data_IF_586005899208
#
_entry.id   IF_586005899208
#
_cell.length_a   1.000
_cell.length_b   1.000
_cell.length_c   1.000
_cell.angle_alpha   90.00
_cell.angle_beta   90.00
_cell.angle_gamma   90.00
#
_symmetry.space_group_name_H-M   'P 1'
#
loop_
_entity.id
_entity.type
_entity.pdbx_description
1 polymer ?
#
# COMPACT_ATOMS: atom_id res chain seq x y z
N UNK A 1 9.41 -19.95 -0.63
CA UNK A 1 9.60 -19.72 -1.94
C UNK A 1 8.58 -19.49 -2.93
N UNK A 2 8.43 -18.71 -3.71
CA UNK A 2 7.28 -18.45 -4.46
C UNK A 2 7.63 -19.53 -5.98
N UNK A 3 8.87 -19.14 -6.16
CA UNK A 3 9.37 -19.70 -7.39
C UNK A 3 9.68 -20.91 -6.77
N UNK A 4 10.01 -22.03 -6.08
CA UNK A 4 9.63 -23.36 -5.36
C UNK A 4 8.08 -23.82 -5.10
N UNK A 5 7.32 -23.11 -5.20
CA UNK A 5 5.69 -23.40 -5.07
C UNK A 5 5.82 -23.64 -6.57
N UNK A 6 6.05 -23.07 -7.18
CA UNK A 6 5.53 -22.44 -8.86
C UNK A 6 6.19 -23.63 -9.21
N UNK A 7 7.37 -24.37 -8.74
CA UNK A 7 8.09 -25.75 -9.82
C UNK A 7 7.39 -26.86 -9.33
N UNK A 8 6.81 -27.28 -7.83
CA UNK A 8 6.38 -27.69 -7.33
C UNK A 8 4.97 -28.37 -8.05
N UNK A 9 4.24 -27.21 -8.52
CA UNK A 9 2.83 -27.58 -9.20
C UNK A 9 3.54 -28.09 -11.03
N UNK A 10 4.00 -28.15 -11.41
CA UNK A 10 4.15 -28.87 -12.46
C UNK A 10 3.84 -30.33 -12.28
N UNK A 11 3.67 -30.58 -14.10
CA UNK A 11 3.21 -31.76 -13.81
C UNK A 11 4.67 -32.47 -14.67
N UNK A 12 4.58 -34.20 -14.50
CA UNK A 12 5.35 -34.74 -15.27
C UNK A 12 5.87 -34.42 -16.96
N UNK A 13 6.80 -33.84 -17.13
CA UNK A 13 7.49 -32.80 -18.70
C UNK A 13 6.80 -32.02 -18.61
N UNK A 14 6.45 -31.13 -18.14
CA UNK A 14 6.35 -29.85 -18.28
C UNK A 14 6.56 -28.60 -17.96
N UNK A 15 7.55 -28.05 -19.10
CA UNK A 15 8.79 -26.65 -19.37
C UNK A 15 8.16 -26.12 -18.75
N UNK A 16 8.93 -25.56 -17.69
CA UNK A 16 8.67 -24.32 -16.33
C UNK A 16 8.66 -22.88 -17.71
N UNK A 17 7.64 -22.19 -17.40
CA UNK A 17 7.32 -20.77 -17.92
C UNK A 17 8.87 -19.81 -17.30
N UNK A 18 9.20 -19.01 -17.84
CA UNK A 18 10.06 -18.17 -17.46
C UNK A 18 9.76 -16.94 -16.50
N UNK A 19 10.16 -17.84 -15.30
CA UNK A 19 9.72 -17.04 -14.17
C UNK A 19 10.55 -15.79 -14.05
N UNK A 20 10.15 -14.62 -14.51
CA UNK A 20 10.33 -12.78 -13.96
C UNK A 20 10.30 -12.51 -12.32
N UNK A 21 11.41 -12.95 -12.10
CA UNK A 21 11.21 -12.36 -10.34
C UNK A 21 11.84 -10.91 -10.94
N UNK A 22 11.21 -9.77 -10.04
CA UNK A 22 11.51 -8.58 -10.32
C UNK A 22 12.27 -8.34 -9.49
N UNK A 23 13.24 -7.51 -9.99
CA UNK A 23 14.85 -7.37 -9.16
C UNK A 23 14.47 -6.56 -7.97
N UNK A 24 15.08 -6.97 -6.83
CA UNK A 24 15.19 -6.29 -5.40
C UNK A 24 15.13 -4.79 -5.29
N UNK A 25 14.92 -4.26 -6.28
CA UNK A 25 14.65 -2.26 -6.49
C UNK A 25 13.20 -2.35 -5.65
N UNK A 26 13.10 -2.37 -4.42
CA UNK A 26 12.72 -1.52 -3.54
C UNK A 26 11.83 -2.41 -2.94
N UNK A 27 12.16 -2.98 -1.97
CA UNK A 27 11.96 -4.01 -0.52
C UNK A 27 10.78 -2.93 0.24
N UNK A 28 9.71 -3.67 0.09
CA UNK A 28 8.53 -2.95 1.11
C UNK A 28 9.51 -2.40 2.73
N UNK A 29 9.32 -1.45 2.54
CA UNK A 29 9.32 -0.64 3.67
C UNK A 29 8.60 -0.26 4.92
N UNK A 30 8.47 -0.92 5.89
CA UNK A 30 7.51 -0.35 6.90
C UNK A 30 8.55 0.21 7.79
N UNK A 31 7.39 1.68 7.96
CA UNK A 31 7.70 2.84 9.11
C UNK A 31 6.75 3.01 10.10
N UNK A 32 7.47 3.88 11.26
CA UNK A 32 6.57 3.76 12.41
C UNK A 32 6.12 5.41 12.76
N UNK A 33 5.79 6.22 12.19
CA UNK A 33 5.34 7.47 12.05
C UNK A 33 4.82 7.97 13.13
N UNK A 34 4.50 8.76 14.06
CA UNK A 34 3.61 9.31 15.28
C UNK A 34 2.96 10.29 14.32
N UNK A 35 1.65 9.78 14.20
CA UNK A 35 0.22 10.99 13.51
C UNK A 35 -0.41 11.14 14.40
N UNK A 36 -0.19 13.35 13.80
CA UNK A 36 -0.97 14.16 14.31
C UNK A 36 -0.56 14.08 15.81
N UNK A 37 0.78 13.56 16.58
CA UNK A 37 0.47 14.05 17.79
C UNK A 37 0.00 12.87 18.89
N UNK A 38 -0.38 11.65 18.27
CA UNK A 38 -1.68 10.62 18.91
C UNK A 38 -1.06 9.75 19.60
N UNK A 39 -0.64 9.07 18.27
CA UNK A 39 0.13 7.49 18.27
C UNK A 39 1.22 6.86 17.40
N UNK A 40 1.78 6.21 17.20
CA UNK A 40 2.49 5.50 16.31
C UNK A 40 1.68 4.58 15.33
N UNK A 41 1.78 4.91 14.22
CA UNK A 41 1.18 4.01 13.40
C UNK A 41 2.37 2.99 11.93
N UNK A 42 1.94 1.59 12.18
CA UNK A 42 2.50 0.89 10.93
C UNK A 42 2.18 1.65 9.70
N UNK A 43 2.90 2.03 8.61
CA UNK A 43 3.08 2.46 7.46
C UNK A 43 3.74 2.17 6.43
N UNK A 44 3.13 2.02 5.43
CA UNK A 44 4.51 1.21 4.11
C UNK A 44 5.17 2.86 3.68
N UNK A 45 5.86 2.74 3.18
CA UNK A 45 6.84 3.80 2.80
C UNK A 45 7.26 3.58 1.18
N UNK A 46 6.11 4.05 0.42
CA UNK A 46 5.89 3.84 -0.69
C UNK A 46 6.69 5.11 -1.89
N UNK A 47 7.52 4.65 -2.42
CA UNK A 47 8.05 5.93 -2.99
C UNK A 47 7.54 6.19 -4.22
N UNK A 48 6.53 5.79 -4.72
CA UNK A 48 5.46 5.66 -5.49
C UNK A 48 4.39 6.73 -5.77
N UNK A 49 3.97 6.89 -4.09
CA UNK A 49 3.07 7.59 -3.79
C UNK A 49 3.07 9.18 -3.53
N UNK A 50 2.67 9.61 -4.11
CA UNK A 50 3.02 11.40 -3.76
C UNK A 50 1.92 12.29 -2.71
N UNK A 51 0.88 11.11 -1.78
CA UNK A 51 0.29 11.46 -0.77
C UNK A 51 0.64 10.33 0.36
N UNK A 52 0.79 10.85 1.74
CA UNK A 52 0.47 9.75 2.96
C UNK A 52 -1.26 9.58 2.82
N UNK A 53 -1.28 8.57 2.76
CA UNK A 53 -2.80 8.46 3.10
C UNK A 53 -3.68 7.45 4.22
N UNK A 54 -4.34 7.45 4.69
CA UNK A 54 -4.38 6.08 5.93
C UNK A 54 -6.09 5.53 5.70
N UNK A 55 -6.62 4.50 6.30
CA UNK A 55 -7.85 4.31 6.12
C UNK A 55 -8.74 5.05 7.11
N UNK A 56 -10.22 4.91 6.58
CA UNK A 56 -11.08 5.94 7.48
C UNK A 56 -11.06 5.28 8.79
N UNK A 57 -10.83 4.36 9.38
CA UNK A 57 -11.33 3.16 10.34
C UNK A 57 -10.01 3.67 10.82
N UNK A 58 -8.59 3.76 10.69
CA UNK A 58 -7.56 4.06 11.02
C UNK A 58 -7.41 5.61 11.71
N UNK A 59 -7.74 6.56 11.23
CA UNK A 59 -8.08 7.92 11.32
C UNK A 59 -9.17 7.83 12.19
N UNK A 60 -10.48 7.48 12.36
CA UNK A 60 -11.26 7.27 13.33
C UNK A 60 -10.72 6.74 14.92
N UNK A 61 -9.87 6.07 14.90
CA UNK A 61 -9.45 4.84 15.88
C UNK A 61 -8.34 6.22 16.83
N UNK A 62 -7.35 6.81 15.62
CA UNK A 62 -6.58 7.97 16.28
C UNK A 62 -6.74 9.12 16.30
N UNK A 63 -8.31 9.60 15.99
CA UNK A 63 -9.38 10.36 16.77
C UNK A 63 -9.37 11.62 15.79
N UNK A 64 -8.69 11.70 14.22
CA UNK A 64 -8.48 12.08 13.43
C UNK A 64 -9.33 12.97 13.11
N UNK A 65 -9.56 13.99 12.31
CA UNK A 65 -10.55 15.38 11.93
C UNK A 65 -9.96 15.06 10.54
N UNK A 66 -11.05 15.49 10.00
CA UNK A 66 -10.32 15.93 7.87
C UNK A 66 -11.92 16.54 7.93
N UNK A 67 -11.23 17.56 6.57
CA UNK A 67 -12.42 18.73 5.83
C UNK A 67 -12.85 17.98 4.69
N UNK A 68 -14.19 17.69 4.55
CA UNK A 68 -14.89 16.43 3.00
C UNK A 68 -14.87 17.44 2.20
N UNK A 69 -14.59 18.73 2.04
CA UNK A 69 -14.76 19.76 1.01
C UNK A 69 -13.87 19.82 0.14
N UNK A 70 -12.44 19.42 0.81
CA UNK A 70 -11.03 19.38 -0.02
C UNK A 70 -10.84 17.89 0.02
N UNK A 71 -10.44 16.92 -1.30
CA UNK A 71 -10.68 15.47 -1.65
C UNK A 71 -9.47 15.52 -2.51
N UNK A 72 -9.01 14.15 -2.60
CA UNK A 72 -8.00 13.92 -3.11
C UNK A 72 -8.71 12.54 -4.35
N UNK A 73 -8.53 12.59 -5.40
CA UNK A 73 -8.52 11.45 -6.29
C UNK A 73 -7.81 10.86 -6.78
N UNK A 74 -7.29 9.55 -6.07
CA UNK A 74 -6.50 8.57 -5.79
C UNK A 74 -6.63 7.26 -6.93
N UNK A 75 -5.42 7.52 -8.05
CA UNK A 75 -5.58 6.29 -9.26
C UNK A 75 -4.80 4.60 -8.69
N UNK A 76 -5.16 3.89 -8.39
CA UNK A 76 -4.63 2.46 -8.44
C UNK A 76 -3.94 1.94 -9.59
N UNK A 77 -3.01 1.05 -9.05
CA UNK A 77 -2.59 0.52 -10.18
C UNK A 77 -3.28 -0.35 -11.34
N UNK A 78 -4.71 -0.66 -10.68
CA UNK A 78 -5.21 -1.30 -11.52
C UNK A 78 -5.85 -0.27 -12.64
N UNK A 79 -5.68 1.17 -12.56
CA UNK A 79 -6.34 1.92 -13.05
C UNK A 79 -7.40 2.70 -12.47
N UNK A 80 -8.40 1.89 -11.71
CA UNK A 80 -9.89 2.32 -10.90
C UNK A 80 -9.01 3.84 -10.13
N UNK A 81 -10.05 4.60 -9.96
CA UNK A 81 -10.01 6.30 -9.20
C UNK A 81 -10.87 5.92 -8.61
N UNK A 82 -10.63 6.30 -6.99
CA UNK A 82 -11.42 6.69 -5.93
C UNK A 82 -11.09 8.54 -5.48
N UNK A 83 -12.07 8.75 -4.69
CA UNK A 83 -11.94 9.92 -3.79
C UNK A 83 -11.74 9.22 -2.43
N UNK A 84 -10.93 10.57 -1.84
CA UNK A 84 -10.10 10.40 -0.47
C UNK A 84 -11.72 10.64 0.32
N UNK A 85 -11.57 10.52 1.22
CA UNK A 85 -12.99 11.38 2.41
C UNK A 85 -12.38 12.61 2.62
N UNK A 86 -11.72 13.76 2.72
CA UNK A 86 -10.67 14.70 2.82
C UNK A 86 -9.26 14.85 3.05
N UNK A 87 -9.07 16.00 3.85
CA UNK A 87 -8.12 16.37 4.10
C UNK A 87 -7.60 16.71 5.36
N UNK A 88 -6.53 16.10 6.13
CA UNK A 88 -6.42 15.99 7.27
C UNK A 88 -6.52 16.99 8.14
N UNK A 89 -6.93 17.72 9.22
CA UNK A 89 -6.95 18.95 9.94
C UNK A 89 -6.26 19.34 11.26
N UNK A 90 -6.00 18.02 11.42
CA UNK A 90 -4.80 17.84 12.67
C UNK A 90 -3.18 18.57 12.54
#
# INVERSE_FOLDING_TARGET
DPVLQYLETLKDGEKPRRVVVARDSESLRTVYPVVGGRGRVECLHDSGSQVVSTSKARAMELGLSWDPSVVIYMQSANGQVEKSLGICRD
#
